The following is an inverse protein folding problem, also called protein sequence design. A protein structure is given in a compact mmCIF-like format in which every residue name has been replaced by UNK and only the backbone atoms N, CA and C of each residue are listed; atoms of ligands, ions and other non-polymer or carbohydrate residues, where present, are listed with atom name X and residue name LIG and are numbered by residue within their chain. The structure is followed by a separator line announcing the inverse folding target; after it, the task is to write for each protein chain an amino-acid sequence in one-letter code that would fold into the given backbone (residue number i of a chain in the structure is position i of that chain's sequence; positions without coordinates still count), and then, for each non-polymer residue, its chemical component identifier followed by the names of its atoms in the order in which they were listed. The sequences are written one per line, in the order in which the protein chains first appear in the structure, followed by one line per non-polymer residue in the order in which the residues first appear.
data_IF_364360641065
#
_entry.id   IF_364360641065
#
_cell.length_a   1.000
_cell.length_b   1.000
_cell.length_c   1.000
_cell.angle_alpha   90.00
_cell.angle_beta   90.00
_cell.angle_gamma   90.00
#
_symmetry.space_group_name_H-M   'P 1'
#
loop_
_entity.id
_entity.type
_entity.pdbx_description
1 polymer ?
#
# COMPACT_ATOMS: atom_id res chain seq x y z
N UNK A 1 12.53 -14.48 -8.93
CA UNK A 1 11.07 -13.69 -9.94
C UNK A 1 11.22 -12.37 -11.00
N UNK A 2 10.19 -12.42 -11.36
CA UNK A 2 10.10 -11.29 -12.43
C UNK A 2 10.14 -10.26 -11.73
N UNK A 3 11.00 -9.21 -12.35
CA UNK A 3 10.56 -7.32 -11.47
C UNK A 3 9.68 -6.57 -12.18
N UNK A 4 9.48 -5.71 -12.15
CA UNK A 4 8.42 -4.31 -12.98
C UNK A 4 8.95 -3.26 -12.80
N UNK A 5 9.79 -2.42 -14.06
CA UNK A 5 10.13 -1.60 -13.64
C UNK A 5 9.30 0.04 -14.24
N UNK A 6 9.50 0.53 -13.35
CA UNK A 6 8.39 1.51 -13.28
C UNK A 6 9.37 2.74 -14.75
N UNK A 7 8.38 3.74 -15.08
CA UNK A 7 8.60 4.74 -16.07
C UNK A 7 9.79 5.24 -15.99
N UNK A 8 10.45 5.67 -14.73
CA UNK A 8 11.64 6.45 -14.32
C UNK A 8 12.38 5.79 -13.68
N UNK A 9 12.42 4.35 -14.01
CA UNK A 9 13.69 3.29 -14.24
C UNK A 9 13.36 3.10 -12.25
N UNK A 10 12.66 2.87 -11.68
CA UNK A 10 12.22 2.18 -10.32
C UNK A 10 12.39 1.11 -10.76
N UNK A 11 13.00 -0.42 -9.79
CA UNK A 11 12.75 -1.75 -10.03
C UNK A 11 11.96 -2.01 -8.71
N UNK A 12 11.16 -3.13 -8.85
CA UNK A 12 10.66 -3.78 -7.71
C UNK A 12 9.87 -5.21 -8.41
N UNK A 13 10.32 -5.75 -7.11
CA UNK A 13 9.58 -7.01 -7.53
C UNK A 13 8.12 -7.03 -8.06
N UNK A 14 7.33 -7.92 -9.04
CA UNK A 14 5.89 -7.89 -9.40
C UNK A 14 5.24 -8.36 -8.12
N UNK A 15 5.46 -9.10 -7.44
CA UNK A 15 4.62 -9.17 -5.95
C UNK A 15 5.26 -8.53 -5.24
N UNK A 16 4.41 -7.75 -4.57
CA UNK A 16 4.86 -7.25 -3.06
C UNK A 16 4.16 -7.81 -2.27
N UNK A 17 5.46 -7.82 -0.84
CA UNK A 17 4.76 -7.98 0.27
C UNK A 17 3.95 -7.23 1.06
N UNK A 18 2.34 -7.32 1.43
CA UNK A 18 1.95 -6.50 1.89
C UNK A 18 2.10 -6.81 3.56
N UNK A 19 2.43 -5.53 4.23
CA UNK A 19 2.57 -6.13 5.72
C UNK A 19 1.43 -5.45 6.18
N UNK A 20 0.28 -5.08 6.26
CA UNK A 20 -1.04 -4.75 6.71
C UNK A 20 -1.30 -5.92 7.92
N UNK A 21 -1.47 -7.21 7.73
CA UNK A 21 -2.08 -8.31 8.61
C UNK A 21 -0.40 -8.22 9.73
N UNK A 22 0.74 -7.83 9.67
CA UNK A 22 1.61 -8.01 10.19
C UNK A 22 1.28 -6.71 11.70
N UNK A 23 0.51 -5.88 11.51
CA UNK A 23 -0.23 -4.84 12.20
C UNK A 23 -1.19 -5.78 13.49
N UNK A 24 -1.33 -5.12 14.49
CA UNK A 24 -2.04 -6.10 15.43
C UNK A 24 -3.49 -6.26 15.60
N UNK A 25 -4.15 -5.36 14.86
CA UNK A 25 -5.75 -5.72 14.16
C UNK A 25 -5.95 -7.00 13.45
N UNK A 26 -5.20 -7.85 13.32
CA UNK A 26 -5.13 -9.02 12.38
C UNK A 26 -4.83 -10.18 13.18
N UNK A 27 -4.28 -10.48 14.53
CA UNK A 27 -3.73 -10.94 15.46
C UNK A 27 -2.57 -10.85 16.17
N UNK A 28 -2.27 -12.22 16.91
CA UNK A 28 -0.90 -11.83 17.63
C UNK A 28 0.33 -12.38 16.40
N UNK A 29 1.14 -11.86 16.69
CA UNK A 29 2.66 -11.53 15.76
C UNK A 29 3.77 -12.12 16.41
N UNK A 30 4.35 -12.91 16.15
CA UNK A 30 5.67 -13.64 16.45
C UNK A 30 6.14 -12.87 15.61
N UNK A 31 7.19 -11.92 16.13
CA UNK A 31 8.25 -11.15 15.31
C UNK A 31 9.41 -11.78 15.01
N UNK A 32 9.88 -12.83 15.78
CA UNK A 32 10.95 -13.28 15.49
C UNK A 32 10.64 -14.55 14.15
N UNK A 33 9.84 -15.17 14.04
CA UNK A 33 9.31 -15.71 12.93
C UNK A 33 9.08 -14.68 11.73
N UNK A 34 7.99 -13.67 11.66
CA UNK A 34 8.00 -12.42 10.85
C UNK A 34 9.23 -12.06 10.32
N UNK A 35 10.39 -11.94 10.69
CA UNK A 35 11.22 -11.29 10.72
C UNK A 35 12.43 -12.70 9.73
N UNK A 36 12.48 -13.92 10.03
CA UNK A 36 12.93 -14.70 9.81
C UNK A 36 11.92 -15.26 8.18
N UNK A 37 10.71 -15.25 7.82
CA UNK A 37 9.99 -15.36 6.61
C UNK A 37 10.02 -13.91 5.83
N UNK A 38 10.18 -12.59 6.27
CA UNK A 38 11.08 -11.75 5.28
C UNK A 38 12.28 -12.07 4.80
N UNK A 39 13.08 -12.70 5.28
CA UNK A 39 14.51 -13.45 4.61
C UNK A 39 14.09 -14.32 3.33
N UNK A 40 13.30 -15.48 3.72
CA UNK A 40 12.63 -15.78 2.67
C UNK A 40 12.07 -15.21 1.86
N UNK A 41 11.15 -14.64 2.02
CA UNK A 41 10.63 -13.55 0.53
C UNK A 41 11.62 -13.10 -0.52
N UNK A 42 12.83 -12.68 0.12
CA UNK A 42 13.70 -12.22 -0.40
C UNK A 42 14.70 -13.04 -1.38
N UNK A 43 15.07 -13.81 -0.33
CA UNK A 43 15.43 -15.41 -0.98
C UNK A 43 14.50 -16.29 -1.98
N UNK A 44 13.23 -15.94 -2.36
CA UNK A 44 12.80 -16.56 -3.50
C UNK A 44 12.35 -15.40 -4.22
N UNK A 45 12.67 -14.09 -4.22
CA UNK A 45 12.91 -12.73 -5.16
C UNK A 45 11.78 -11.56 -4.92
N UNK A 46 11.06 -12.06 -4.03
CA UNK A 46 9.84 -10.84 -3.59
C UNK A 46 10.72 -9.59 -2.74
N UNK A 47 11.53 -8.78 -3.28
CA UNK A 47 12.23 -8.00 -2.99
C UNK A 47 11.52 -6.71 -2.32
N UNK A 48 10.60 -6.78 -2.48
CA UNK A 48 9.52 -5.54 -2.06
C UNK A 48 8.22 -5.58 -1.17
N UNK A 49 8.33 -4.50 -0.54
CA UNK A 49 8.11 -4.58 0.94
C UNK A 49 6.75 -3.41 1.35
N UNK A 50 5.79 -3.58 1.34
CA UNK A 50 4.47 -2.25 1.88
C UNK A 50 4.21 -2.48 2.64
N UNK A 51 4.30 -1.33 3.71
CA UNK A 51 3.84 -1.20 4.95
C UNK A 51 3.36 0.18 5.29
N UNK A 52 2.96 1.08 6.22
CA UNK A 52 2.43 2.18 6.78
C UNK A 52 2.92 2.67 7.97
N UNK A 53 3.21 3.90 8.18
CA UNK A 53 3.32 4.30 9.62
C UNK A 53 2.59 3.98 10.64
N UNK A 54 1.12 4.25 10.35
CA UNK A 54 0.11 4.06 11.02
C UNK A 54 -0.27 1.97 11.40
N UNK A 55 0.56 0.95 10.81
CA UNK A 55 0.86 -0.02 11.33
C UNK A 55 1.67 -0.68 11.56
N UNK A 56 1.12 -0.15 13.09
CA UNK A 56 1.62 -0.38 14.15
C UNK A 56 2.64 -1.56 14.34
N UNK A 57 4.01 -0.85 14.28
CA UNK A 57 5.04 -2.14 14.95
C UNK A 57 5.66 -2.55 13.65
N UNK A 58 4.75 -2.39 11.89
CA UNK A 58 5.28 -3.39 10.79
C UNK A 58 6.70 -2.59 10.52
N UNK A 59 6.50 -1.43 10.12
CA UNK A 59 8.02 -0.41 9.91
C UNK A 59 9.24 -1.21 11.14
N UNK A 60 8.85 -1.43 11.98
CA UNK A 60 9.86 -1.39 12.85
C UNK A 60 10.30 -3.10 12.61
N UNK A 61 9.39 -3.83 12.34
CA UNK A 61 9.61 -5.46 12.06
C UNK A 61 10.30 -5.31 10.62
N UNK A 62 9.92 -4.61 10.07
CA UNK A 62 11.26 -4.62 8.66
C UNK A 62 12.37 -4.50 9.11
N UNK A 63 12.58 -2.84 9.69
CA UNK A 63 13.78 -2.86 10.83
C UNK A 63 15.00 -3.24 10.89
N UNK A 64 13.87 -4.35 12.23
CA UNK A 64 15.05 -5.65 12.93
C UNK A 64 15.33 -6.74 11.70
N UNK A 65 14.36 -6.75 10.64
CA UNK A 65 15.19 -7.48 9.50
C UNK A 65 16.14 -7.20 9.04
N UNK A 66 15.75 -6.07 8.68
CA UNK A 66 17.15 -5.03 7.79
C UNK A 66 18.47 -5.21 8.90
N UNK A 67 18.69 -4.98 10.17
CA UNK A 67 19.54 -5.41 10.45
C UNK A 67 19.90 -6.45 11.10
N UNK A 68 18.90 -7.78 10.96
CA UNK A 68 19.54 -8.93 11.15
C UNK A 68 19.67 -9.43 10.11
N UNK A 69 19.53 -9.52 8.62
CA UNK A 69 19.90 -9.55 7.15
C UNK A 69 20.85 -8.81 6.60
N UNK A 70 21.65 -7.76 6.81
CA UNK A 70 21.88 -6.65 6.05
C UNK A 70 22.43 -7.08 4.48
N UNK A 71 22.91 -8.11 4.57
CA UNK A 71 23.14 -9.16 3.08
C UNK A 71 21.66 -8.83 1.98
N UNK A 72 20.70 -9.58 2.59
CA UNK A 72 19.40 -9.57 1.85
C UNK A 72 19.13 -7.90 1.88
N UNK A 73 19.07 -7.57 2.91
CA UNK A 73 17.86 -6.18 2.93
C UNK A 73 19.32 -4.67 1.83
N UNK A 74 20.45 -5.26 0.89
CA UNK A 74 20.63 -4.26 0.48
C UNK A 74 19.80 -4.35 -0.86
N UNK A 75 19.24 -5.37 -1.58
CA UNK A 75 18.12 -5.28 -2.59
C UNK A 75 17.09 -4.95 -2.16
N UNK A 76 16.65 -4.99 -0.98
CA UNK A 76 15.21 -4.71 -0.64
C UNK A 76 14.58 -3.35 -0.61
N UNK A 77 13.38 -3.10 -1.26
CA UNK A 77 12.51 -1.81 -1.58
C UNK A 77 11.65 -1.75 -0.24
N UNK A 78 11.12 -0.50 0.65
CA UNK A 78 10.22 -0.85 1.37
C UNK A 78 9.61 0.54 1.01
N UNK A 79 7.96 0.41 0.65
CA UNK A 79 7.29 1.13 0.43
C UNK A 79 5.89 1.64 1.93
N UNK A 80 6.51 2.53 2.19
CA UNK A 80 5.75 3.07 3.57
C UNK A 80 4.70 4.37 3.01
N UNK A 81 3.91 4.60 4.06
CA UNK A 81 2.97 5.40 4.13
C UNK A 81 3.07 6.48 4.93
N UNK A 82 2.72 7.59 4.12
CA UNK A 82 2.74 9.03 5.41
C UNK A 82 1.22 9.25 5.28
N UNK A 83 0.28 8.55 6.78
CA UNK A 83 -1.08 8.71 6.85
C UNK A 83 -0.98 9.95 8.31
N UNK A 84 -1.26 11.41 7.61
CA UNK A 84 -1.85 12.34 9.23
C UNK A 84 -2.85 11.24 9.77
N UNK A 85 -3.00 12.22 11.23
CA UNK A 85 -3.93 11.78 11.98
C UNK A 85 -5.08 12.35 11.74
N UNK A 86 -6.71 12.14 11.67
CA UNK A 86 -7.26 12.67 11.08
C UNK A 86 -7.49 13.77 12.05
N UNK A 87 -7.54 14.28 13.49
CA UNK A 87 -7.60 15.28 14.15
C UNK A 87 -6.30 16.61 13.66
N UNK A 88 -5.44 16.26 12.82
CA UNK A 88 -4.45 16.75 12.58
C UNK A 88 -5.16 17.82 11.28
N UNK A 89 -5.42 17.24 10.32
CA UNK A 89 -6.17 17.35 8.78
C UNK A 89 -5.52 19.10 8.55
N UNK A 90 -6.79 19.86 9.71
CA UNK A 90 -7.20 21.45 9.60
C UNK A 90 -5.62 22.29 9.86
N UNK A 91 -4.96 21.58 11.05
CA UNK A 91 -4.03 22.46 11.08
C UNK A 91 -2.42 21.53 11.38
N UNK A 92 -2.37 20.70 9.87
CA UNK A 92 -1.04 20.07 9.78
C UNK A 92 0.07 21.09 9.37
N UNK A 93 1.00 21.05 10.20
CA UNK A 93 1.66 22.07 10.13
C UNK A 93 3.25 20.93 9.58
N UNK A 94 4.27 22.27 8.47
CA UNK A 94 5.67 21.13 8.00
C UNK A 94 6.15 20.48 8.90
N UNK A 95 6.23 20.92 10.36
CA UNK A 95 7.16 20.13 11.61
C UNK A 95 6.28 18.74 11.79
N UNK A 96 5.01 18.66 11.82
CA UNK A 96 3.84 17.16 11.85
C UNK A 96 4.40 17.08 10.69
N UNK A 97 4.23 17.14 9.25
CA UNK A 97 4.76 16.18 8.25
C UNK A 97 6.48 15.48 8.41
N UNK A 98 7.32 16.20 8.54
CA UNK A 98 8.86 15.70 9.17
C UNK A 98 8.97 14.98 9.83
N UNK A 99 8.31 15.21 11.41
CA UNK A 99 8.43 14.68 12.45
C UNK A 99 8.09 12.98 11.95
N UNK A 100 6.96 12.58 11.42
CA UNK A 100 6.41 11.25 10.71
C UNK A 100 7.26 10.79 9.97
N UNK A 101 7.97 11.40 9.33
CA UNK A 101 9.51 11.06 8.34
C UNK A 101 10.38 10.59 9.09
N UNK A 102 10.52 11.71 10.05
CA UNK A 102 12.05 11.16 10.72
C UNK A 102 11.57 9.66 11.48
N UNK A 103 10.19 9.96 12.27
CA UNK A 103 9.76 8.31 12.73
C UNK A 103 9.52 7.26 11.72
N UNK A 104 9.79 7.26 10.71
CA UNK A 104 9.52 6.13 9.77
C UNK A 104 10.85 5.90 9.13
N UNK A 105 12.02 6.82 9.00
CA UNK A 105 13.28 6.34 8.97
C UNK A 105 13.67 6.10 10.30
N UNK A 106 13.46 6.50 11.30
CA UNK A 106 14.14 5.67 12.63
C UNK A 106 13.80 3.88 12.56
N UNK A 107 12.56 4.24 12.45
CA UNK A 107 11.88 2.66 12.98
C UNK A 107 12.12 1.59 11.84
N UNK A 108 12.30 2.08 10.49
CA UNK A 108 13.22 0.99 9.33
C UNK A 108 14.37 1.07 9.46
N UNK A 109 15.49 2.13 10.24
CA UNK A 109 16.79 2.01 10.36
C UNK A 109 17.15 2.73 8.69
N UNK A 110 16.91 3.79 8.56
CA UNK A 110 17.09 4.04 6.93
C UNK A 110 17.33 5.56 7.09
N UNK A 111 18.04 5.82 5.88
CA UNK A 111 18.64 7.56 5.71
C UNK A 111 17.63 7.98 5.02
N UNK A 112 16.94 7.22 3.73
CA UNK A 112 15.96 8.17 2.96
C UNK A 112 15.17 6.60 2.45
N UNK A 113 13.66 7.28 2.30
CA UNK A 113 13.25 6.08 2.20
C UNK A 113 12.77 5.82 0.79
N UNK A 114 12.33 4.85 0.10
CA UNK A 114 12.76 4.50 -0.95
C UNK A 114 11.44 4.72 -1.66
N UNK A 115 10.38 4.98 -0.85
CA UNK A 115 9.01 4.99 -1.55
C UNK A 115 8.04 5.46 -0.32
N UNK A 116 7.45 7.10 -0.27
CA UNK A 116 6.20 6.63 0.76
C UNK A 116 5.17 7.36 0.22
N UNK A 117 4.31 6.89 -0.04
CA UNK A 117 2.86 6.50 -0.46
C UNK A 117 1.79 7.42 0.46
N UNK A 118 1.29 8.38 -0.53
CA UNK A 118 0.46 9.62 0.77
C UNK A 118 -0.99 9.26 0.60
N UNK A 119 -1.19 9.20 2.00
CA UNK A 119 -2.29 9.24 2.02
C UNK A 119 -3.13 10.67 2.60
N UNK A 120 -4.50 11.19 2.32
CA UNK A 120 -5.32 11.60 2.95
C UNK A 120 -6.98 11.25 3.03
N UNK A 121 -7.51 11.70 4.12
CA UNK A 121 -8.87 10.88 4.93
C UNK A 121 -10.27 11.37 4.39
N UNK A 122 -10.13 12.99 3.80
CA UNK A 122 -11.13 13.86 3.60
C UNK A 122 -10.67 15.05 3.00
N UNK A 123 -10.86 14.95 1.74
CA UNK A 123 -11.16 15.67 0.60
C UNK A 123 -11.59 16.97 0.55
N UNK A 124 -12.43 16.84 1.58
CA UNK A 124 -13.29 18.12 1.91
C UNK A 124 -12.29 19.27 2.90
N UNK A 125 -11.11 18.68 3.52
CA UNK A 125 -10.17 19.66 3.94
C UNK A 125 -9.06 19.78 2.96
N UNK A 126 -9.01 20.68 2.41
CA UNK A 126 -8.04 21.06 1.51
C UNK A 126 -7.06 21.07 1.19
N UNK A 127 -6.17 20.99 2.25
CA UNK A 127 -4.92 20.97 2.78
C UNK A 127 -4.02 19.98 2.25
N UNK A 128 -4.34 18.71 1.12
CA UNK A 128 -3.63 17.94 0.61
C UNK A 128 -3.03 17.98 0.22
N UNK A 129 -3.22 19.28 -0.73
CA UNK A 129 -1.66 20.06 -2.06
C UNK A 129 -0.91 20.48 -1.19
N UNK A 130 -0.85 21.39 0.03
CA UNK A 130 0.30 22.01 0.72
C UNK A 130 1.22 20.71 1.39
N UNK A 131 -0.31 19.69 1.57
CA UNK A 131 1.07 18.52 2.51
C UNK A 131 1.74 18.21 1.33
N UNK A 132 1.35 17.66 0.57
CA UNK A 132 2.05 17.15 -0.62
C UNK A 132 3.37 17.95 -1.49
N UNK A 133 3.06 18.62 -1.34
CA UNK A 133 4.32 20.22 -1.91
C UNK A 133 5.65 19.96 -0.56
N UNK A 134 5.17 19.32 0.57
CA UNK A 134 6.12 19.65 2.17
C UNK A 134 6.54 18.04 1.98
N UNK A 135 6.10 16.79 1.56
CA UNK A 135 6.50 15.75 0.96
C UNK A 135 7.61 15.49 0.20
N UNK A 136 7.47 16.71 -0.72
CA UNK A 136 8.27 17.09 -1.89
C UNK A 136 9.17 17.73 -1.33
N UNK A 137 8.97 18.69 -0.93
CA UNK A 137 10.54 19.69 0.11
C UNK A 137 11.23 18.12 0.49
N UNK A 138 10.68 17.52 1.24
CA UNK A 138 11.85 15.92 2.01
C UNK A 138 11.96 15.42 1.29
N UNK A 139 11.60 15.27 -0.21
CA UNK A 139 12.14 14.57 -1.16
C UNK A 139 13.57 15.08 -1.66
N UNK A 140 12.77 16.24 -2.16
CA UNK A 140 14.27 17.19 -2.45
C UNK A 140 16.02 17.39 -1.02
N UNK A 141 14.98 16.98 0.16
CA UNK A 141 16.25 17.22 1.45
C UNK A 141 16.47 15.80 1.33
N UNK A 142 16.30 14.67 0.57
CA UNK A 142 17.02 13.39 0.52
C UNK A 142 16.37 12.64 1.88
N UNK A 143 15.58 12.64 2.50
CA UNK A 143 15.07 12.08 2.97
C UNK A 143 13.75 11.01 2.47
N UNK A 144 13.59 11.42 1.52
CA UNK A 144 12.65 10.43 0.62
C UNK A 144 13.06 10.36 -0.84
N UNK A 145 12.91 9.15 -1.40
CA UNK A 145 13.41 8.65 -2.70
C UNK A 145 12.50 9.41 -3.68
N UNK A 146 11.42 8.62 -3.06
CA UNK A 146 9.88 8.67 -4.29
C UNK A 146 9.20 8.62 -3.40
N UNK A 147 8.13 9.88 -3.82
CA UNK A 147 6.66 9.81 -3.86
C UNK A 147 5.30 9.10 -4.30
N UNK A 148 4.85 8.32 -3.77
CA UNK A 148 3.75 8.05 -4.65
C UNK A 148 2.24 8.55 -3.74
N UNK A 149 0.81 8.29 -4.10
CA UNK A 149 0.10 8.26 -3.30
C UNK A 149 -1.23 7.20 -2.85
N UNK A 150 -2.02 7.30 -1.88
CA UNK A 150 -2.66 6.16 -2.04
C UNK A 150 -4.50 6.14 -1.71
N UNK A 151 -4.89 5.50 -2.40
CA UNK A 151 -6.66 5.73 -2.77
C UNK A 151 -6.84 7.27 -2.68
N UNK A 152 -6.24 8.09 -3.77
CA UNK A 152 -6.53 9.37 -3.83
C UNK A 152 -7.61 9.05 -5.54
N UNK A 153 -8.69 9.82 -5.60
CA UNK A 153 -9.56 10.04 -7.04
C UNK A 153 -8.70 10.32 -7.82
N UNK A 154 -9.28 10.33 -8.96
CA UNK A 154 -8.47 11.02 -10.34
C UNK A 154 -8.16 12.47 -10.04
N UNK A 155 -9.34 12.92 -9.43
CA UNK A 155 -9.27 14.74 -9.64
C UNK A 155 -8.64 15.26 -8.69
N UNK A 156 -8.03 14.31 -7.38
CA UNK A 156 -7.41 14.92 -6.75
C UNK A 156 -5.78 14.48 -6.73
N UNK A 157 -5.84 13.62 -7.61
CA UNK A 157 -4.26 13.07 -8.23
C UNK A 157 -3.91 14.36 -8.96
N UNK A 158 -4.94 14.85 -10.41
CA UNK A 158 -4.61 15.78 -10.90
C UNK A 158 -4.18 16.77 -10.54
N UNK A 159 -4.58 17.55 -9.30
CA UNK A 159 -4.72 18.48 -8.48
C UNK A 159 -3.07 18.39 -7.86
N UNK A 160 -2.81 17.17 -7.50
CA UNK A 160 -1.33 17.12 -6.96
C UNK A 160 -0.60 17.47 -8.34
N UNK A 161 -0.74 16.76 -9.36
CA UNK A 161 0.14 16.87 -10.18
C UNK A 161 0.36 18.01 -11.00
N UNK A 162 -0.84 19.03 -11.10
CA UNK A 162 -1.04 20.30 -11.88
C UNK A 162 0.03 21.02 -10.42
N UNK A 163 0.09 20.57 -9.23
CA UNK A 163 0.73 21.77 -8.48
C UNK A 163 2.26 20.85 -8.45
N UNK A 164 2.81 20.43 -9.37
CA UNK A 164 4.13 19.68 -9.46
C UNK A 164 4.55 19.10 -8.73
N UNK A 165 3.71 18.01 -8.01
CA UNK A 165 4.58 17.03 -6.95
C UNK A 165 4.88 15.43 -7.86
N UNK A 166 6.20 15.58 -7.70
CA UNK A 166 6.28 14.49 -8.68
C UNK A 166 5.78 12.71 -8.04
N UNK A 167 4.80 12.74 -8.78
CA UNK A 167 4.02 11.13 -8.52
C UNK A 167 4.18 10.09 -8.98
N UNK A 168 4.84 9.19 -8.49
CA UNK A 168 5.49 8.18 -9.10
C UNK A 168 4.69 6.23 -9.46
N UNK A 169 4.03 6.98 -8.35
CA UNK A 169 2.87 5.11 -7.75
C UNK A 169 1.77 6.08 -7.06
N UNK A 170 0.84 5.17 -7.74
CA UNK A 170 -0.39 4.81 -6.66
C UNK A 170 -1.27 3.62 -6.62
N UNK A 171 -1.25 3.10 -5.31
CA UNK A 171 -1.58 2.36 -4.40
C UNK A 171 -2.77 2.60 -4.13
N UNK A 172 -3.90 1.61 -4.71
CA UNK A 172 -5.42 1.50 -4.93
C UNK A 172 -5.72 -0.24 -4.74
N UNK A 173 -7.34 -0.09 -4.79
CA UNK A 173 -7.90 -1.29 -4.97
C UNK A 173 -8.16 -1.25 -6.26
N UNK A 174 -7.56 -2.39 -6.79
CA UNK A 174 -8.13 -3.32 -8.24
C UNK A 174 -7.88 -4.74 -8.13
N UNK A 175 -8.81 -5.06 -8.87
CA UNK A 175 -9.62 -6.79 -9.08
C UNK A 175 -10.14 -7.21 -9.78
N UNK A 176 -10.26 -8.57 -9.73
CA UNK A 176 -11.65 -9.02 -10.42
C UNK A 176 -13.16 -8.59 -10.25
N UNK A 177 -12.88 -8.46 -8.91
CA UNK A 177 -14.41 -7.82 -8.33
C UNK A 177 -14.91 -6.40 -7.69
N UNK A 178 -13.43 -5.33 -8.36
CA UNK A 178 -13.45 -3.80 -7.89
C UNK A 178 -13.01 -3.23 -9.13
N UNK A 179 -13.11 -2.96 -10.54
CA UNK A 179 -12.74 -2.39 -11.21
C UNK A 179 -13.17 -0.42 -11.75
N UNK A 180 -13.33 0.04 -10.44
CA UNK A 180 -13.44 1.31 -10.21
C UNK A 180 -12.68 2.34 -10.78
N UNK A 181 -11.25 1.87 -10.59
CA UNK A 181 -10.19 2.58 -11.22
C UNK A 181 -9.94 2.42 -12.59
N UNK A 182 -11.00 1.68 -13.97
CA UNK A 182 -10.99 1.78 -14.88
C UNK A 182 -11.72 2.68 -15.89
N UNK A 183 -12.54 3.36 -15.33
CA UNK A 183 -13.20 4.82 -15.52
C UNK A 183 -12.45 5.65 -15.99
N UNK A 184 -11.38 6.12 -15.07
CA UNK A 184 -10.21 7.06 -15.22
C UNK A 184 -9.50 7.25 -14.77
N UNK A 185 -8.77 6.47 -13.73
CA UNK A 185 -8.05 6.46 -13.14
C UNK A 185 -6.66 5.61 -13.57
N UNK A 186 -6.73 4.89 -14.48
CA UNK A 186 -6.22 3.58 -14.71
C UNK A 186 -5.21 4.16 -16.11
N UNK A 187 -6.41 5.58 -16.87
CA UNK A 187 -6.20 6.39 -17.81
C UNK A 187 -4.97 7.21 -17.44
N UNK A 188 -5.76 8.37 -16.46
CA UNK A 188 -4.98 9.03 -15.90
C UNK A 188 -3.27 8.97 -15.60
N UNK A 189 -3.41 7.54 -14.75
CA UNK A 189 -1.64 7.03 -14.50
C UNK A 189 -0.64 6.83 -15.42
N UNK A 190 -1.47 6.23 -16.42
CA UNK A 190 -1.07 6.12 -17.55
C UNK A 190 -0.14 7.32 -18.37
N UNK A 191 -0.95 8.05 -18.83
CA UNK A 191 -0.60 9.39 -19.45
C UNK A 191 0.35 10.16 -18.40
N UNK A 192 0.67 10.13 -17.81
CA UNK A 192 1.70 10.49 -16.74
C UNK A 192 2.68 9.96 -16.36
N UNK A 193 2.68 8.43 -16.45
CA UNK A 193 3.74 7.73 -16.20
C UNK A 193 4.09 7.42 -14.91
N UNK A 194 2.38 7.02 -14.30
CA UNK A 194 2.50 6.56 -12.46
C UNK A 194 2.39 5.49 -12.58
N UNK A 195 3.17 4.32 -11.70
CA UNK A 195 3.00 2.59 -11.57
C UNK A 195 1.48 2.73 -10.70
N UNK A 196 0.89 1.49 -11.03
CA UNK A 196 -0.29 1.47 -10.44
C UNK A 196 -0.06 -0.07 -9.53
N UNK A 197 -0.09 0.20 -8.28
CA UNK A 197 0.21 -0.94 -7.18
C UNK A 197 -1.11 -1.14 -6.68
N UNK A 198 -1.62 -2.16 -7.19
CA UNK A 198 -2.61 -2.84 -6.72
C UNK A 198 -2.98 -4.12 -5.44
N UNK A 199 -3.82 -3.29 -4.65
CA UNK A 199 -3.99 -3.93 -3.65
C UNK A 199 -5.62 -4.55 -3.25
N UNK A 200 -5.86 -6.02 -2.61
CA UNK A 200 -7.01 -6.36 -3.10
C UNK A 200 -7.32 -7.46 -3.72
N UNK A 201 -5.79 -7.81 -4.79
CA UNK A 201 -5.93 -8.58 -5.92
C UNK A 201 -6.35 -10.16 -6.00
N UNK A 202 -6.17 -10.53 -4.53
CA UNK A 202 -7.13 -12.15 -4.39
C UNK A 202 -8.50 -11.67 -3.63
N UNK A 203 -8.93 -10.75 -3.27
CA UNK A 203 -10.16 -10.60 -2.39
C UNK A 203 -9.66 -10.73 -1.08
N UNK A 204 -8.61 -10.54 -0.16
CA UNK A 204 -8.47 -11.31 1.05
C UNK A 204 -8.47 -12.53 1.51
N UNK A 205 -8.39 -13.30 0.29
CA UNK A 205 -8.53 -14.87 0.38
C UNK A 205 -9.83 -15.20 -0.24
N UNK A 206 -11.01 -14.50 -0.14
CA UNK A 206 -12.14 -14.92 -0.92
C UNK A 206 -11.76 -15.30 -2.58
N UNK A 207 -11.11 -14.79 -3.59
CA UNK A 207 -10.63 -15.56 -4.21
C UNK A 207 -9.70 -16.33 -4.84
N UNK A 208 -10.40 -17.85 -3.89
CA UNK A 208 -9.68 -18.72 -3.89
C UNK A 208 -10.58 -20.42 -4.12
N UNK A 209 -10.25 -21.46 -4.16
CA UNK A 209 -10.92 -22.67 -4.11
C UNK A 209 -11.72 -22.85 -2.85
N UNK A 210 -10.92 -22.20 -1.75
CA UNK A 210 -11.69 -22.33 -0.38
C UNK A 210 -13.29 -22.17 -0.49
N UNK A 211 -13.62 -20.73 -1.10
CA UNK A 211 -14.88 -20.04 -1.04
C UNK A 211 -15.98 -20.78 -2.02
N UNK A 212 -15.53 -21.67 -2.92
CA UNK A 212 -16.34 -22.25 -4.14
C UNK A 212 -17.14 -22.91 -3.77
N UNK A 213 -18.03 -22.62 -4.23
CA UNK A 213 -19.45 -23.59 -3.80
C UNK A 213 -19.55 -23.64 -2.52
N UNK A 214 -19.35 -22.46 -1.47
CA UNK A 214 -19.86 -22.16 -0.24
C UNK A 214 -20.83 -20.90 -0.30
N UNK A 215 -21.58 -21.72 0.65
CA UNK A 215 -22.72 -20.51 1.22
C UNK A 215 -22.44 -19.58 1.80
N UNK A 216 -22.93 -17.96 1.25
CA UNK A 216 -22.38 -16.61 2.10
C UNK A 216 -21.78 -16.86 3.45
N UNK A 217 -20.85 -16.55 3.92
CA UNK A 217 -20.46 -16.47 5.33
C UNK A 217 -21.24 -15.59 6.17
N UNK A 218 -22.70 -16.18 7.01
CA UNK A 218 -23.05 -16.10 8.05
C UNK A 218 -22.68 -15.00 9.17
N UNK A 219 -21.49 -15.98 9.36
CA UNK A 219 -21.10 -15.62 10.53
C UNK A 219 -20.49 -14.77 10.80
N UNK A 220 -19.28 -14.32 12.08
CA UNK A 220 -18.17 -12.73 11.92
C UNK A 220 -16.99 -13.45 11.04
N UNK A 221 -16.66 -12.69 9.99
CA UNK A 221 -15.88 -13.35 9.70
C UNK A 221 -14.40 -13.03 10.22
N UNK A 222 -12.99 -13.47 9.77
CA UNK A 222 -12.18 -14.14 10.83
C UNK A 222 -11.23 -12.79 11.30
N UNK A 223 -11.06 -12.17 10.15
CA UNK A 223 -10.43 -11.14 10.08
C UNK A 223 -10.88 -9.62 9.08
N UNK A 224 -9.95 -8.62 9.54
CA UNK A 224 -10.40 -7.35 8.93
C UNK A 224 -10.35 -7.21 7.25
N UNK A 225 -9.48 -8.15 7.22
CA UNK A 225 -9.25 -8.49 5.41
C UNK A 225 -10.74 -8.84 5.36
N UNK A 226 -11.10 -9.79 5.44
CA UNK A 226 -12.05 -10.97 5.12
C UNK A 226 -13.53 -9.86 5.47
N UNK A 227 -13.60 -9.03 6.30
CA UNK A 227 -14.88 -8.15 6.49
C UNK A 227 -14.89 -6.93 5.48
N UNK A 228 -13.62 -6.08 5.15
CA UNK A 228 -13.29 -5.44 3.81
C UNK A 228 -13.60 -5.90 2.30
N UNK A 229 -13.16 -7.12 2.21
CA UNK A 229 -13.39 -7.66 1.01
C UNK A 229 -14.53 -8.16 0.83
N UNK A 230 -15.68 -8.75 1.66
CA UNK A 230 -17.28 -8.84 1.57
C UNK A 230 -17.80 -7.55 1.49
N UNK A 231 -17.62 -6.73 1.92
CA UNK A 231 -18.36 -5.60 1.17
C UNK A 231 -17.69 -5.34 -0.34
N UNK A 232 -16.75 -5.30 -0.43
CA UNK A 232 -16.23 -5.19 -2.03
C UNK A 232 -17.19 -6.06 -2.96
N UNK A 233 -17.28 -7.45 -2.55
CA UNK A 233 -18.40 -8.61 -2.90
C UNK A 233 -19.58 -7.98 -3.03
N UNK A 234 -20.07 -7.61 -2.13
CA UNK A 234 -21.47 -7.18 -2.19
C UNK A 234 -22.00 -5.70 -3.04
N UNK A 235 -20.77 -4.98 -2.93
CA UNK A 235 -20.72 -3.84 -4.04
C UNK A 235 -20.67 -4.54 -5.40
N UNK A 236 -19.73 -5.58 -5.40
CA UNK A 236 -19.69 -6.24 -6.94
C UNK A 236 -20.89 -7.09 -7.37
N UNK A 237 -22.12 -7.42 -7.10
CA UNK A 237 -23.08 -8.00 -7.05
C UNK A 237 -23.95 -8.98 -6.22
N UNK A 238 -23.15 -8.94 -5.40
CA UNK A 238 -23.26 -10.01 -4.23
C UNK A 238 -22.95 -11.11 -4.43
N UNK A 239 -23.23 -12.30 -3.11
CA UNK A 239 -22.59 -13.29 -2.88
C UNK A 239 -22.34 -14.19 -4.45
N UNK A 240 -24.07 -14.55 -5.04
CA UNK A 240 -24.40 -15.26 -6.37
C UNK A 240 -23.47 -14.93 -7.29
N UNK A 241 -23.39 -13.61 -7.28
CA UNK A 241 -22.61 -13.08 -8.85
C UNK A 241 -20.76 -13.59 -8.21
N UNK A 242 -20.81 -13.61 -7.71
CA UNK A 242 -19.48 -13.90 -7.02
C UNK A 242 -19.07 -15.96 -6.65
N UNK A 243 -19.86 -16.28 -6.93
CA UNK A 243 -19.79 -17.35 -6.98
C UNK A 243 -19.64 -17.88 -8.96
N UNK A 244 -20.83 -17.03 -9.00
CA UNK A 244 -20.30 -17.38 -10.74
C UNK A 244 -18.63 -17.26 -11.27
N UNK A 245 -18.50 -15.60 -10.82
CA UNK A 245 -16.89 -15.40 -11.28
C UNK A 245 -16.24 -16.82 -10.49
N UNK A 246 -16.36 -17.10 -9.37
CA UNK A 246 -14.93 -18.40 -9.20
C UNK A 246 -15.48 -19.51 -9.88
N UNK A 247 -16.60 -19.79 -10.53
CA UNK A 247 -17.15 -21.01 -11.38
C UNK A 247 -15.98 -20.78 -12.49
N UNK A 248 -16.07 -19.81 -12.89
CA UNK A 248 -15.61 -19.44 -14.25
C UNK A 248 -14.21 -19.25 -14.11
N UNK A 249 -13.14 -18.80 -13.29
CA UNK A 249 -11.90 -19.34 -12.41
C UNK A 249 -11.48 -20.17 -12.35
N UNK A 250 -12.38 -21.29 -12.16
CA UNK A 250 -12.24 -22.69 -12.13
C UNK A 250 -12.11 -23.34 -12.80
N UNK A 251 -12.71 -23.10 -14.06
CA UNK A 251 -12.24 -23.79 -14.86
C UNK A 251 -11.14 -23.50 -16.28
#
# INVERSE_FOLDING_TARGET
MPRYSFPHGYSVSRLIKGGWHLAGGHGAIDSEQAVKDMARFVEAGITTFDCADIYTGVEALIGSFRRAYPSLARGVQVHTKFVPDVSELNTLERRYVEAIIDRSLRRLGMECLDLVQFHWWDFALPRYVETALELERLQRAGKIARLGVTNFDTRHLEELLAAGVPVVAHQLQYSLVDDRPRATMVACCRDHGIALLCYGTVGGGFLSEHWLGRPEPSDALANRSLTKYKLIIDDFGGWALFQELLTALAG
#
